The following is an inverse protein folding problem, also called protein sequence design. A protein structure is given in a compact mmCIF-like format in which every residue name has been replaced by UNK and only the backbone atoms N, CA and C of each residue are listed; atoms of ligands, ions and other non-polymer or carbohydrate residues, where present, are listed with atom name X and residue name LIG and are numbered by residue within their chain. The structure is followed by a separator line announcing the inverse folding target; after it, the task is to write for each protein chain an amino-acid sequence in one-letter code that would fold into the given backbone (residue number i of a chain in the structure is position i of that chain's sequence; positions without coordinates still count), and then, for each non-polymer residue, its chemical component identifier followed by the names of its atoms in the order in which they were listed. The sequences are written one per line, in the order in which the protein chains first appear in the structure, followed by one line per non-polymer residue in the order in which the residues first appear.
data_IF_321056799236
#
_entry.id   IF_321056799236
#
_cell.length_a   1.000
_cell.length_b   1.000
_cell.length_c   1.000
_cell.angle_alpha   90.00
_cell.angle_beta   90.00
_cell.angle_gamma   90.00
#
_symmetry.space_group_name_H-M   'P 1'
#
loop_
_entity.id
_entity.type
_entity.pdbx_description
1 polymer ?
#
# COMPACT_ATOMS: atom_id res chain seq x y z
N UNK A 1 8.78 -4.09 -1.61
CA UNK A 1 8.91 -3.20 -2.61
C UNK A 1 7.69 -1.84 -1.78
N UNK A 2 8.50 -0.95 -2.94
CA UNK A 2 8.01 0.49 -2.78
C UNK A 2 7.82 1.13 -4.07
N UNK A 3 6.38 1.48 -4.02
CA UNK A 3 5.64 2.40 -5.15
C UNK A 3 5.58 4.42 -4.83
N UNK A 4 6.89 4.34 -5.97
CA UNK A 4 6.97 5.91 -6.04
C UNK A 4 5.78 6.63 -6.91
N UNK A 5 4.65 6.89 -7.03
CA UNK A 5 3.49 7.53 -7.10
C UNK A 5 3.40 9.48 -7.36
N UNK A 6 2.39 9.72 -8.36
CA UNK A 6 2.06 11.08 -8.40
C UNK A 6 0.70 11.11 -8.63
N UNK A 7 -0.06 12.13 -7.06
CA UNK A 7 -1.37 11.96 -7.11
C UNK A 7 -1.94 12.66 -8.19
N UNK A 8 -3.33 12.35 -8.45
CA UNK A 8 -3.86 12.38 -10.03
C UNK A 8 -5.03 12.51 -9.50
N UNK A 9 -6.00 12.06 -8.71
CA UNK A 9 -7.54 12.60 -8.37
C UNK A 9 -6.98 12.60 -6.24
N UNK A 10 -7.81 13.17 -5.60
CA UNK A 10 -7.93 13.44 -4.21
C UNK A 10 -10.06 13.83 -3.73
N UNK A 11 -10.27 12.41 -3.27
CA UNK A 11 -11.99 12.38 -2.96
C UNK A 11 -12.15 12.48 -2.09
N UNK A 12 -13.37 13.14 -0.99
CA UNK A 12 -13.68 13.13 0.45
C UNK A 12 -14.78 11.91 -0.09
N UNK A 13 -14.69 10.73 0.87
CA UNK A 13 -15.65 10.16 0.96
C UNK A 13 -15.79 9.54 2.58
N UNK A 14 -17.30 10.53 2.92
CA UNK A 14 -17.31 10.29 4.25
C UNK A 14 -16.15 10.87 5.16
N UNK A 15 -15.42 10.23 5.95
CA UNK A 15 -14.68 10.57 7.11
C UNK A 15 -13.27 10.21 6.50
N UNK A 16 -12.87 9.87 5.19
CA UNK A 16 -11.71 9.39 4.49
C UNK A 16 -11.11 10.23 3.13
N UNK A 17 -10.22 10.33 3.10
CA UNK A 17 -10.06 10.70 2.22
C UNK A 17 -9.14 9.69 0.91
N UNK A 18 -9.97 9.58 -0.16
CA UNK A 18 -9.64 8.44 -1.37
C UNK A 18 -8.54 8.87 -2.26
N UNK A 19 -7.23 8.64 -2.80
CA UNK A 19 -6.34 9.23 -3.31
C UNK A 19 -6.27 7.98 -4.32
N UNK A 20 -6.33 8.48 -5.25
CA UNK A 20 -5.60 8.11 -6.74
C UNK A 20 -4.38 7.96 -7.28
N UNK A 21 -3.36 7.77 -7.40
CA UNK A 21 -2.38 8.20 -8.00
C UNK A 21 -1.44 7.23 -9.20
N UNK A 22 -1.12 7.96 -10.00
CA UNK A 22 0.03 7.25 -11.01
C UNK A 22 1.25 6.89 -10.75
N UNK A 23 1.51 5.47 -10.77
CA UNK A 23 2.95 5.49 -10.70
C UNK A 23 3.95 5.05 -11.20
N UNK A 24 5.00 6.15 -11.16
CA UNK A 24 6.28 6.38 -11.30
C UNK A 24 7.16 5.40 -11.63
N UNK A 25 7.67 5.08 -10.37
CA UNK A 25 8.81 4.19 -10.49
C UNK A 25 8.09 3.16 -9.74
N UNK A 26 8.97 1.31 -9.54
CA UNK A 26 8.58 0.26 -8.38
C UNK A 26 10.43 0.47 -8.23
N UNK A 27 10.34 0.00 -6.94
CA UNK A 27 11.29 -1.04 -6.20
C UNK A 27 11.06 -2.02 -6.22
N UNK A 28 11.92 -2.83 -6.39
CA UNK A 28 11.75 -4.95 -6.24
C UNK A 28 11.60 -4.97 -5.09
N UNK A 29 10.95 -6.29 -4.63
CA UNK A 29 10.88 -7.15 -3.91
C UNK A 29 12.12 -7.37 -2.60
N UNK A 30 12.51 -7.10 -1.69
CA UNK A 30 13.28 -8.13 -1.27
C UNK A 30 12.41 -9.23 -0.47
N UNK A 31 13.34 -10.44 -0.28
CA UNK A 31 12.96 -11.93 -0.44
C UNK A 31 12.01 -11.96 0.97
N UNK A 32 12.00 -11.04 1.85
CA UNK A 32 10.83 -10.92 3.46
C UNK A 32 9.56 -11.29 2.68
N UNK A 33 8.69 -12.02 3.89
CA UNK A 33 7.39 -12.32 3.68
C UNK A 33 6.71 -10.76 3.96
N UNK A 34 5.43 -10.35 3.03
CA UNK A 34 4.31 -9.65 3.51
C UNK A 34 4.23 -10.13 5.17
N UNK A 35 4.06 -8.34 5.52
CA UNK A 35 3.45 -8.47 6.94
C UNK A 35 2.05 -7.90 6.68
N UNK A 36 1.42 -9.11 7.48
CA UNK A 36 -0.42 -8.89 7.64
C UNK A 36 -1.17 -8.22 8.95
N UNK A 37 -1.80 -7.45 8.67
CA UNK A 37 -2.79 -6.35 9.71
C UNK A 37 -4.61 -7.41 9.40
N UNK A 38 -4.62 -8.20 10.52
CA UNK A 38 -6.06 -8.77 10.41
C UNK A 38 -6.57 -9.50 11.80
N UNK A 39 -7.75 -8.91 12.25
CA UNK A 39 -8.23 -9.24 13.38
C UNK A 39 -7.06 -8.73 14.61
N UNK A 40 -7.04 -7.39 14.34
CA UNK A 40 -6.00 -6.30 15.44
C UNK A 40 -4.62 -7.16 15.91
N UNK A 41 -4.27 -8.18 14.74
CA UNK A 41 -2.83 -8.20 15.15
C UNK A 41 -2.26 -8.41 14.08
N UNK A 42 -0.88 -8.55 14.58
CA UNK A 42 0.69 -8.79 13.32
C UNK A 42 0.30 -10.27 12.86
N UNK A 43 0.51 -10.56 11.09
CA UNK A 43 1.11 -11.71 11.06
C UNK A 43 2.17 -11.83 9.95
N UNK A 44 2.75 -12.75 9.44
CA UNK A 44 3.59 -13.19 8.14
C UNK A 44 3.11 -14.28 7.40
N UNK A 45 3.17 -14.17 5.88
CA UNK A 45 2.59 -15.01 5.11
C UNK A 45 4.02 -16.13 5.02
N UNK A 46 3.89 -17.57 5.85
CA UNK A 46 4.90 -18.31 5.65
C UNK A 46 5.06 -18.69 4.04
N UNK A 47 6.09 -18.60 4.08
CA UNK A 47 6.62 -19.20 2.15
C UNK A 47 6.31 -20.44 1.91
#
# INVERSE_FOLDING_TARGET
MALDCVVRDVQAVATHWVIMAEVLAVAPFNDDPALLYIDRAYHSLEK
#
